data_IF_762646934494
#
_entry.id   IF_762646934494
#
_cell.length_a   1.000
_cell.length_b   1.000
_cell.length_c   1.000
_cell.angle_alpha   90.00
_cell.angle_beta   90.00
_cell.angle_gamma   90.00
#
_symmetry.space_group_name_H-M   'P 1'
#
loop_
_entity.id
_entity.type
_entity.pdbx_description
1 polymer ?
#
# COMPACT_ATOMS: atom_id res chain seq x y z
N UNK A 1 -6.30 6.84 -11.79
CA UNK A 1 -6.10 5.65 -10.77
C UNK A 1 -5.04 4.44 -11.97
N UNK A 2 -3.76 4.56 -12.17
CA UNK A 2 -3.13 3.77 -13.28
C UNK A 2 -3.14 2.09 -13.13
N UNK A 3 -3.98 1.55 -13.76
CA UNK A 3 -4.37 -0.01 -14.03
C UNK A 3 -3.15 -0.73 -13.54
N UNK A 4 -2.16 -0.71 -14.44
CA UNK A 4 -1.08 -1.26 -13.77
C UNK A 4 -0.39 -1.44 -12.73
N UNK A 5 -0.97 -0.48 -11.65
CA UNK A 5 -0.32 -0.14 -10.50
C UNK A 5 -1.01 -0.60 -9.46
N UNK A 6 -0.56 -1.54 -8.54
CA UNK A 6 -0.71 -2.11 -7.83
C UNK A 6 -2.20 -1.58 -6.67
N UNK A 7 -1.27 -0.23 -6.31
CA UNK A 7 -2.14 1.33 -5.83
C UNK A 7 -1.73 2.12 -6.47
N UNK A 8 -2.48 3.27 -6.92
CA UNK A 8 -1.95 4.45 -7.79
C UNK A 8 -2.92 5.78 -7.36
N UNK A 9 -2.99 6.43 -6.76
CA UNK A 9 -4.08 7.60 -6.32
C UNK A 9 -3.48 8.63 -6.63
N UNK A 10 -4.44 9.77 -7.46
CA UNK A 10 -3.78 11.04 -7.77
C UNK A 10 -5.00 12.14 -7.65
N UNK A 11 -5.24 13.05 -7.23
CA UNK A 11 -5.82 13.94 -7.23
C UNK A 11 -5.20 15.97 -7.25
N UNK A 12 -6.32 16.99 -7.24
CA UNK A 12 -4.92 18.29 -6.70
C UNK A 12 -5.85 19.21 -5.61
N UNK A 13 -6.30 17.96 -4.68
CA UNK A 13 -6.84 18.65 -3.27
C UNK A 13 -6.00 18.27 -2.81
N UNK A 14 -6.16 18.63 -0.91
CA UNK A 14 -5.36 18.53 0.13
C UNK A 14 -5.65 17.90 0.85
N UNK A 15 -5.86 16.46 0.79
CA UNK A 15 -6.60 15.43 2.22
C UNK A 15 -5.75 15.26 3.30
N UNK A 16 -4.27 15.91 3.35
CA UNK A 16 -3.76 16.28 4.68
C UNK A 16 -4.28 16.86 5.58
N UNK A 17 -5.19 17.69 5.19
CA UNK A 17 -5.97 18.58 6.21
C UNK A 17 -7.21 18.14 6.67
N UNK A 18 -7.89 17.12 6.42
CA UNK A 18 -8.71 15.92 6.58
C UNK A 18 -8.42 15.47 7.76
N UNK A 19 -7.13 14.74 7.34
CA UNK A 19 -6.70 13.86 8.50
C UNK A 19 -6.54 14.11 9.51
N UNK A 20 -6.88 12.68 10.46
CA UNK A 20 -6.39 13.36 12.36
C UNK A 20 -6.14 11.83 12.85
N UNK A 21 -5.48 12.53 13.80
CA UNK A 21 -4.45 11.64 14.77
C UNK A 21 -5.33 10.54 15.12
N UNK A 22 -6.25 10.21 15.33
CA UNK A 22 -7.61 9.02 15.75
C UNK A 22 -8.22 8.41 14.29
N UNK A 23 -8.35 9.58 13.60
CA UNK A 23 -9.08 9.10 12.23
C UNK A 23 -8.40 9.77 10.82
N UNK A 24 -7.10 8.61 10.19
CA UNK A 24 -6.26 8.96 9.23
C UNK A 24 -7.54 9.26 7.77
N UNK A 25 -7.27 10.01 6.92
CA UNK A 25 -8.10 9.86 5.39
C UNK A 25 -7.67 8.89 4.71
N UNK A 26 -8.96 8.23 4.43
CA UNK A 26 -8.86 7.15 3.82
C UNK A 26 -7.77 6.65 2.85
N UNK A 27 -7.18 7.76 1.99
CA UNK A 27 -6.32 7.65 1.08
C UNK A 27 -4.81 7.60 1.77
N UNK A 28 -4.05 7.52 2.95
CA UNK A 28 -3.40 7.92 3.65
C UNK A 28 -3.82 5.97 4.66
N UNK A 29 -4.50 5.67 4.97
CA UNK A 29 -4.65 4.52 5.22
C UNK A 29 -4.57 3.14 4.40
N UNK A 30 -5.29 3.65 3.54
CA UNK A 30 -5.45 2.63 2.33
C UNK A 30 -3.94 2.39 1.75
N UNK A 31 -3.08 4.04 1.37
CA UNK A 31 -1.73 3.47 1.15
C UNK A 31 -1.01 2.34 2.11
N UNK A 32 -1.11 2.63 3.25
CA UNK A 32 -0.06 1.95 4.57
C UNK A 32 -0.61 0.21 4.20
N UNK A 33 -2.11 -0.22 4.28
CA UNK A 33 -2.55 -1.39 3.72
C UNK A 33 -1.91 -1.93 2.34
N UNK A 34 -1.92 -1.25 1.99
CA UNK A 34 -1.17 -1.83 0.31
C UNK A 34 0.17 -1.76 0.69
N UNK A 35 0.78 -1.17 1.13
CA UNK A 35 2.05 -1.39 1.78
C UNK A 35 2.20 -2.74 2.47
N UNK A 36 1.68 -2.97 3.17
CA UNK A 36 1.67 -4.07 4.07
C UNK A 36 1.41 -5.46 3.23
N UNK A 37 0.59 -5.57 2.14
CA UNK A 37 0.02 -6.46 1.04
C UNK A 37 1.26 -6.67 0.44
N UNK A 38 2.30 -5.51 -0.23
CA UNK A 38 3.05 -5.79 -1.19
C UNK A 38 4.05 -6.75 -0.44
N UNK A 39 4.36 -6.29 1.19
CA UNK A 39 5.45 -6.68 1.86
C UNK A 39 5.14 -7.83 1.98
N UNK A 40 4.31 -8.12 1.97
CA UNK A 40 3.73 -9.64 2.53
C UNK A 40 3.84 -10.28 1.04
N UNK A 41 3.31 -10.06 0.23
CA UNK A 41 3.85 -10.45 -1.24
C UNK A 41 5.07 -10.99 -1.38
N UNK A 42 5.65 -9.95 -1.39
CA UNK A 42 7.66 -10.08 -1.38
C UNK A 42 8.13 -11.35 -0.43
N UNK A 43 7.38 -11.75 0.61
CA UNK A 43 8.15 -12.04 1.69
C UNK A 43 7.90 -13.83 1.25
N UNK A 44 6.79 -14.01 0.81
CA UNK A 44 6.23 -14.85 0.04
C UNK A 44 6.88 -15.31 -0.89
N UNK A 45 7.05 -14.59 -2.15
CA UNK A 45 7.90 -15.09 -3.23
C UNK A 45 9.37 -15.03 -2.65
N UNK A 46 10.27 -14.07 -1.93
CA UNK A 46 11.27 -14.67 -1.61
C UNK A 46 11.81 -15.82 -0.74
N UNK A 47 10.95 -16.72 -0.19
CA UNK A 47 11.13 -17.41 0.69
C UNK A 47 10.56 -19.25 -0.65
N UNK A 48 9.85 -18.94 -1.80
CA UNK A 48 9.69 -20.02 -2.69
C UNK A 48 11.21 -20.18 -3.84
N UNK A 49 11.89 -19.04 -3.43
CA UNK A 49 12.99 -19.57 -4.31
C UNK A 49 14.45 -20.13 -3.30
N UNK A 50 13.91 -20.28 -2.33
CA UNK A 50 14.89 -21.32 -1.55
C UNK A 50 14.62 -22.94 -1.94
N UNK A 51 16.05 -23.35 -2.86
CA UNK A 51 16.13 -24.46 -3.32
C UNK A 51 16.42 -25.48 -1.75
N UNK A 52 15.51 -26.48 -1.66
CA UNK A 52 15.67 -27.45 -1.21
C UNK A 52 16.98 -28.15 -0.91
N UNK A 53 17.81 -28.26 -0.16
CA UNK A 53 18.89 -28.59 0.24
C UNK A 53 19.20 -30.00 0.44
#
# INVERSE_FOLDING_TARGET
>A
ELPEHPWFVAGQFHPEFKSKPTSAHPLFAGFIEAALVHQEERQLQGAADVPDN
#
